data_IF_372793203742
#
_entry.id   IF_372793203742
#
_cell.length_a   1.000
_cell.length_b   1.000
_cell.length_c   1.000
_cell.angle_alpha   90.00
_cell.angle_beta   90.00
_cell.angle_gamma   90.00
#
_symmetry.space_group_name_H-M   'P 1'
#
loop_
_entity.id
_entity.type
_entity.pdbx_description
1 polymer ?
#
# COMPACT_ATOMS: atom_id res chain seq x y z
N UNK A 1 1.53 -21.30 -65.66
CA UNK A 1 2.93 -19.53 -66.13
C UNK A 1 3.31 -19.77 -64.72
N UNK A 2 4.66 -19.89 -64.92
CA UNK A 2 5.69 -18.98 -64.31
C UNK A 2 5.66 -17.56 -64.24
N UNK A 3 5.92 -17.64 -63.18
CA UNK A 3 7.15 -15.96 -62.56
C UNK A 3 6.73 -15.90 -61.43
N UNK A 4 7.71 -15.42 -60.43
CA UNK A 4 8.73 -15.26 -60.09
C UNK A 4 9.22 -15.04 -58.75
N UNK A 5 10.49 -15.99 -57.78
CA UNK A 5 11.28 -15.96 -56.31
C UNK A 5 10.94 -14.02 -56.59
N UNK A 6 11.20 -13.91 -55.29
CA UNK A 6 12.39 -12.36 -54.80
C UNK A 6 12.27 -13.23 -53.19
N UNK A 7 13.42 -13.79 -52.98
CA UNK A 7 14.20 -13.92 -51.74
C UNK A 7 14.45 -12.56 -51.26
N UNK A 8 14.60 -11.84 -50.14
CA UNK A 8 14.66 -10.97 -49.82
C UNK A 8 15.27 -11.43 -48.43
N UNK A 9 16.86 -11.09 -48.91
CA UNK A 9 17.88 -11.75 -48.10
C UNK A 9 18.03 -10.49 -46.78
N UNK A 10 17.36 -11.10 -45.30
CA UNK A 10 17.25 -10.31 -44.15
C UNK A 10 19.20 -10.39 -43.71
N UNK A 11 19.84 -9.53 -43.76
CA UNK A 11 20.86 -8.70 -43.10
C UNK A 11 20.71 -9.06 -41.32
N UNK A 12 21.32 -9.88 -40.55
CA UNK A 12 21.42 -10.13 -39.38
C UNK A 12 21.31 -8.27 -38.91
N UNK A 13 20.41 -8.24 -38.03
CA UNK A 13 20.64 -7.41 -36.95
C UNK A 13 20.62 -8.04 -35.79
N UNK A 14 22.40 -8.33 -35.34
CA UNK A 14 22.51 -8.66 -34.09
C UNK A 14 21.78 -7.35 -33.13
N UNK A 15 20.56 -7.38 -32.15
CA UNK A 15 20.00 -6.73 -31.11
C UNK A 15 21.28 -7.25 -30.22
N UNK A 16 22.18 -6.18 -29.81
CA UNK A 16 22.36 -5.83 -28.98
C UNK A 16 21.86 -4.56 -28.21
N UNK A 17 21.62 -5.09 -26.91
CA UNK A 17 20.91 -4.70 -25.52
C UNK A 17 21.96 -3.14 -25.67
N UNK A 18 22.13 -2.43 -25.46
CA UNK A 18 22.30 -1.02 -25.03
C UNK A 18 22.76 -1.04 -23.50
N UNK A 19 23.30 -1.30 -23.13
CA UNK A 19 23.60 -0.83 -21.71
C UNK A 19 23.07 0.48 -21.36
N UNK A 20 21.86 0.83 -20.04
CA UNK A 20 22.09 1.76 -19.50
C UNK A 20 20.70 2.29 -19.81
N UNK A 21 19.74 1.76 -19.99
CA UNK A 21 18.30 2.57 -19.26
C UNK A 21 18.57 2.96 -17.88
N UNK A 22 19.01 4.41 -17.31
CA UNK A 22 18.68 4.67 -16.16
C UNK A 22 17.55 4.50 -15.36
N UNK A 23 17.70 3.54 -14.57
CA UNK A 23 16.34 3.58 -13.63
C UNK A 23 16.71 5.22 -12.52
N UNK A 24 15.56 6.13 -12.28
CA UNK A 24 15.68 6.80 -11.82
C UNK A 24 16.41 6.43 -10.18
N UNK A 25 17.58 6.35 -10.21
CA UNK A 25 18.19 6.29 -8.38
C UNK A 25 17.64 7.12 -7.75
N UNK A 26 17.31 8.28 -8.03
CA UNK A 26 17.46 10.13 -7.29
C UNK A 26 16.18 10.25 -7.80
N UNK A 27 15.61 11.17 -6.68
CA UNK A 27 14.33 12.12 -6.84
C UNK A 27 14.66 13.10 -6.11
N UNK A 28 13.89 14.23 -6.71
CA UNK A 28 14.15 15.48 -5.50
C UNK A 28 12.10 16.02 -5.46
N UNK A 29 11.94 16.05 -4.55
CA UNK A 29 11.06 16.68 -3.59
C UNK A 29 11.14 17.79 -2.94
N UNK A 30 10.72 18.53 -2.65
CA UNK A 30 10.76 20.20 -2.51
C UNK A 30 12.48 19.88 -2.00
N UNK A 31 12.63 20.20 -0.43
CA UNK A 31 13.68 20.76 -0.45
C UNK A 31 14.70 19.29 0.16
N UNK A 32 14.24 18.11 -0.05
CA UNK A 32 15.07 16.56 0.07
C UNK A 32 14.89 15.53 -1.14
N UNK A 33 16.25 15.36 -1.18
CA UNK A 33 16.39 14.03 -1.53
C UNK A 33 16.67 12.93 -1.37
N UNK A 34 15.96 12.04 -2.27
CA UNK A 34 15.37 10.83 -2.55
C UNK A 34 16.08 9.88 -3.11
N UNK A 35 16.73 8.47 -2.42
CA UNK A 35 16.58 7.02 -3.49
C UNK A 35 16.17 5.95 -3.58
N UNK A 36 15.96 5.28 -4.36
CA UNK A 36 15.72 4.04 -4.38
C UNK A 36 15.49 3.26 -3.26
N UNK A 37 14.49 2.91 -2.98
CA UNK A 37 14.45 2.41 -1.61
C UNK A 37 14.14 0.75 -2.03
N UNK A 38 12.76 0.85 -2.39
CA UNK A 38 11.98 -0.55 -2.88
C UNK A 38 11.30 -0.37 -4.17
N UNK A 39 11.64 -1.11 -4.66
CA UNK A 39 11.36 -1.29 -6.53
C UNK A 39 9.91 -1.87 -6.53
N UNK A 40 9.61 -1.13 -7.51
CA UNK A 40 7.71 -1.45 -7.96
C UNK A 40 7.77 -2.84 -7.85
N UNK A 41 9.23 -3.55 -8.13
CA UNK A 41 8.69 -5.10 -8.26
C UNK A 41 8.35 -6.14 -7.34
N UNK A 42 9.25 -5.50 -6.14
CA UNK A 42 9.02 -6.06 -4.83
C UNK A 42 7.89 -5.97 -4.00
N UNK A 43 7.40 -4.63 -4.12
CA UNK A 43 5.89 -4.05 -3.98
C UNK A 43 4.77 -4.97 -4.36
N UNK A 44 4.75 -5.56 -5.83
CA UNK A 44 3.55 -5.77 -6.64
C UNK A 44 3.95 -7.58 -5.93
N UNK A 45 5.18 -8.33 -5.35
CA UNK A 45 5.49 -9.43 -5.19
C UNK A 45 5.05 -8.98 -3.57
N UNK A 46 5.05 -8.65 -2.85
CA UNK A 46 4.69 -8.65 -1.51
C UNK A 46 3.01 -8.80 -1.75
N UNK A 47 3.02 -7.66 -2.00
CA UNK A 47 0.71 -7.58 -2.65
C UNK A 47 0.38 -9.19 -3.18
N UNK A 48 1.45 -9.73 -3.57
CA UNK A 48 0.42 -11.06 -4.44
C UNK A 48 0.58 -12.01 -3.06
N UNK A 49 1.46 -12.25 -2.52
CA UNK A 49 1.77 -12.75 -1.63
C UNK A 49 0.80 -12.32 -0.33
N UNK A 50 0.09 -11.30 0.23
CA UNK A 50 -0.57 -10.90 1.10
C UNK A 50 -1.96 -11.11 0.97
N UNK A 51 -1.94 -11.22 -0.78
CA UNK A 51 -3.26 -11.53 -1.04
C UNK A 51 -3.66 -12.99 -0.89
N UNK A 52 -2.72 -13.89 -1.12
CA UNK A 52 -3.09 -15.40 -1.18
C UNK A 52 -3.71 -15.61 0.41
N UNK A 53 -2.75 -14.75 1.52
CA UNK A 53 -3.14 -15.26 2.78
C UNK A 53 -4.33 -14.66 2.85
N UNK A 54 -4.52 -13.26 2.50
CA UNK A 54 -6.33 -12.75 2.81
C UNK A 54 -7.49 -13.44 1.82
N UNK A 55 -6.88 -14.06 0.89
CA UNK A 55 -8.00 -15.51 0.11
C UNK A 55 -8.26 -16.79 0.50
N UNK A 56 -7.11 -16.57 1.63
CA UNK A 56 -7.59 -18.25 2.35
C UNK A 56 -8.49 -17.75 3.37
N UNK A 57 -8.24 -16.65 4.80
CA UNK A 57 -8.82 -16.49 5.41
C UNK A 57 -10.76 -15.53 5.16
N UNK A 58 -10.64 -15.20 3.55
CA UNK A 58 -11.79 -14.62 3.62
C UNK A 58 -12.90 -15.79 2.66
N UNK A 59 -12.38 -16.69 2.33
CA UNK A 59 -13.09 -17.70 1.53
C UNK A 59 -14.20 -17.89 2.46
N UNK A 60 -15.62 -18.03 1.31
CA UNK A 60 -16.44 -18.75 1.71
C UNK A 60 -17.69 -16.93 2.87
N UNK A 61 -16.98 -16.16 2.90
CA UNK A 61 -16.98 -15.14 3.85
C UNK A 61 -17.33 -13.70 2.69
N UNK A 62 -18.04 -12.51 3.66
CA UNK A 62 -18.11 -11.13 3.01
C UNK A 62 -17.63 -10.24 4.00
N UNK A 63 -16.02 -10.34 3.37
CA UNK A 63 -15.56 -8.85 4.40
C UNK A 63 -15.89 -8.04 3.95
N UNK A 64 -15.28 -7.04 4.59
CA UNK A 64 -15.54 -5.67 4.20
C UNK A 64 -14.24 -5.09 4.10
N UNK A 65 -13.60 -4.47 3.25
CA UNK A 65 -12.42 -3.79 2.99
C UNK A 65 -12.62 -2.92 3.64
N UNK A 66 -11.55 -1.81 4.06
CA UNK A 66 -11.54 -0.66 4.34
C UNK A 66 -10.45 0.22 4.25
N UNK A 67 -10.17 0.78 2.87
CA UNK A 67 -9.30 1.56 2.74
C UNK A 67 -9.01 2.91 2.95
N UNK A 68 -7.74 3.29 3.84
CA UNK A 68 -7.47 4.47 4.56
C UNK A 68 -6.52 5.16 4.05
N UNK A 69 -7.37 6.58 3.46
CA UNK A 69 -7.22 7.56 2.37
C UNK A 69 -6.53 8.58 3.66
N UNK A 70 -4.95 9.32 2.63
CA UNK A 70 -5.13 8.77 1.61
C UNK A 70 -3.85 8.01 0.81
N UNK A 71 -2.78 7.83 1.46
CA UNK A 71 -1.82 6.94 1.45
C UNK A 71 -2.08 5.39 0.50
N UNK A 72 -2.98 4.63 1.23
CA UNK A 72 -3.19 3.82 0.92
C UNK A 72 -3.42 3.10 -0.41
N UNK A 73 -4.30 4.14 -1.15
CA UNK A 73 -5.45 4.46 -2.60
C UNK A 73 -4.30 3.52 -3.14
N UNK A 74 -3.19 3.47 -3.32
CA UNK A 74 -2.34 2.36 -4.43
C UNK A 74 -2.77 1.23 -4.00
N UNK A 75 -1.44 0.87 -2.85
CA UNK A 75 -1.64 -0.36 -2.38
C UNK A 75 -3.39 -0.90 -2.40
N UNK A 76 -3.80 -0.63 -1.83
CA UNK A 76 -5.90 -1.14 -2.05
C UNK A 76 -5.89 -1.32 -3.48
N UNK A 77 -5.56 -0.70 -4.33
CA UNK A 77 -6.23 -0.84 -5.64
C UNK A 77 -5.51 -1.99 -6.41
N UNK A 78 -4.12 -2.35 -6.00
CA UNK A 78 -3.31 -3.31 -6.41
C UNK A 78 -3.73 -4.66 -5.64
N UNK A 79 -3.98 -4.57 -4.50
CA UNK A 79 -4.31 -5.68 -3.64
C UNK A 79 -5.80 -6.34 -4.13
N UNK A 80 -6.86 -5.29 -3.97
CA UNK A 80 -8.29 -5.54 -4.38
C UNK A 80 -8.65 -6.35 -5.85
N UNK A 81 -7.39 -6.18 -6.90
CA UNK A 81 -7.34 -6.90 -8.45
C UNK A 81 -6.57 -8.47 -7.57
N UNK A 82 -5.64 -8.64 -6.81
CA UNK A 82 -5.10 -10.09 -6.78
C UNK A 82 -6.00 -11.12 -5.83
N UNK A 83 -7.16 -10.30 -5.08
CA UNK A 83 -8.19 -10.87 -4.49
C UNK A 83 -8.86 -12.03 -5.02
N UNK A 84 -9.48 -11.93 -6.24
CA UNK A 84 -10.53 -12.75 -6.93
C UNK A 84 -11.54 -13.14 -6.43
N UNK A 85 -12.24 -12.85 -5.19
CA UNK A 85 -13.46 -12.93 -4.57
C UNK A 85 -14.12 -12.45 -4.23
N UNK A 86 -15.59 -12.56 -3.86
CA UNK A 86 -16.65 -11.55 -3.93
C UNK A 86 -16.20 -10.78 -2.23
N UNK A 87 -16.18 -9.54 -2.20
CA UNK A 87 -16.14 -8.70 -1.39
C UNK A 87 -16.89 -7.21 -1.29
N UNK A 88 -16.56 -6.37 -0.21
CA UNK A 88 -17.25 -4.74 -0.27
C UNK A 88 -15.91 -4.33 0.07
N UNK A 89 -15.89 -2.64 -0.62
CA UNK A 89 -14.82 -2.21 -0.19
C UNK A 89 -15.37 -0.81 0.25
N UNK A 90 -15.09 -0.43 1.04
CA UNK A 90 -15.22 1.13 1.15
C UNK A 90 -14.00 2.12 1.96
N UNK A 91 -13.88 3.07 1.85
CA UNK A 91 -12.90 4.11 2.16
C UNK A 91 -13.49 5.22 3.45
N UNK A 92 -12.50 5.10 4.16
CA UNK A 92 -12.18 5.88 5.60
C UNK A 92 -10.77 6.71 5.46
N UNK A 93 -11.33 8.24 6.13
CA UNK A 93 -9.99 8.95 6.13
C UNK A 93 -10.27 10.10 7.88
N UNK A 94 -8.66 9.87 8.17
CA UNK A 94 -8.58 10.12 9.71
C UNK A 94 -7.31 11.46 9.47
N UNK A 95 -7.43 12.40 10.45
CA UNK A 95 -5.81 13.05 10.48
C UNK A 95 -6.11 12.94 12.00
N UNK A 96 -4.27 12.91 11.55
CA UNK A 96 -3.56 12.66 13.31
C UNK A 96 -4.09 14.23 14.09
N UNK A 97 -4.07 13.32 15.46
CA UNK A 97 -4.01 14.05 16.74
C UNK A 97 -3.19 15.87 16.72
N UNK A 98 -3.83 16.88 16.88
CA UNK A 98 -3.67 17.90 16.86
C UNK A 98 -3.48 19.00 18.23
N UNK A 99 -2.11 19.20 18.19
CA UNK A 99 -1.77 19.55 20.31
C UNK A 99 -1.16 19.45 21.00
N UNK A 100 -0.62 20.20 22.12
CA UNK A 100 0.64 20.35 22.71
C UNK A 100 -0.16 19.22 24.28
N UNK A 101 -1.07 18.96 23.85
CA UNK A 101 -2.35 18.50 25.10
C UNK A 101 -2.89 17.48 24.67
N UNK A 102 -2.51 16.00 24.97
CA UNK A 102 -3.54 14.84 24.76
C UNK A 102 -5.12 14.47 25.30
N UNK A 103 -5.35 15.61 24.63
CA UNK A 103 -7.27 15.50 24.39
C UNK A 103 -7.05 13.89 23.92
N UNK A 104 -6.60 13.53 23.40
CA UNK A 104 -6.48 11.83 22.46
C UNK A 104 -7.75 11.83 21.79
N UNK A 105 -8.45 12.66 20.85
CA UNK A 105 -9.11 12.69 19.77
C UNK A 105 -9.12 12.54 18.80
N UNK A 106 -9.11 11.07 17.88
CA UNK A 106 -8.58 10.96 16.33
C UNK A 106 -9.85 11.65 15.60
N UNK A 107 -9.34 13.08 14.58
CA UNK A 107 -10.65 13.66 13.46
C UNK A 107 -10.84 12.34 12.50
N UNK A 108 -12.12 12.35 12.80
CA UNK A 108 -12.36 11.33 11.61
C UNK A 108 -13.17 12.14 10.00
N UNK A 109 -12.19 12.53 9.59
CA UNK A 109 -12.80 13.34 8.07
C UNK A 109 -14.03 12.72 7.38
N UNK A 110 -13.46 11.63 7.35
CA UNK A 110 -14.39 10.62 6.31
C UNK A 110 -14.60 9.51 6.98
N UNK A 111 -15.56 9.10 7.75
CA UNK A 111 -15.71 8.06 8.77
C UNK A 111 -15.98 6.76 7.50
N UNK A 112 -15.89 5.29 8.56
CA UNK A 112 -16.45 4.26 7.34
C UNK A 112 -18.08 4.32 7.71
N UNK A 113 -18.27 4.11 6.21
CA UNK A 113 -20.39 4.30 6.09
C UNK A 113 -21.22 3.04 6.33
N UNK A 114 -20.55 1.87 5.67
CA UNK A 114 -20.81 0.76 5.65
C UNK A 114 -21.34 0.21 6.58
N UNK A 115 -22.45 -1.06 6.59
CA UNK A 115 -22.68 -1.01 8.10
C UNK A 115 -21.50 -2.80 8.70
N UNK A 116 -21.39 -2.53 9.73
CA UNK A 116 -19.94 -3.05 9.95
C UNK A 116 -20.11 -4.40 10.92
N UNK A 117 -21.97 -4.14 11.33
CA UNK A 117 -22.77 -5.35 12.65
C UNK A 117 -21.92 -6.35 11.77
N UNK A 118 -21.63 -7.66 12.87
CA UNK A 118 -21.72 -8.83 12.89
C UNK A 118 -20.62 -9.57 11.44
N UNK A 119 -19.58 -8.17 10.89
CA UNK A 119 -19.06 -8.53 9.89
C UNK A 119 -17.66 -8.44 9.99
N UNK A 120 -16.58 -9.70 8.91
CA UNK A 120 -15.44 -9.35 8.98
C UNK A 120 -14.70 -7.86 8.60
N UNK A 121 -14.01 -7.56 9.24
CA UNK A 121 -13.16 -6.33 8.71
C UNK A 121 -11.92 -5.97 8.82
N UNK A 122 -11.41 -5.66 7.49
CA UNK A 122 -9.92 -5.64 6.99
C UNK A 122 -10.11 -4.56 6.96
N UNK A 123 -9.25 -3.44 8.08
CA UNK A 123 -8.72 -2.28 7.64
C UNK A 123 -7.14 -2.40 6.45
N UNK A 124 -7.22 -1.64 5.24
CA UNK A 124 -5.72 -1.52 4.43
C UNK A 124 -5.24 -0.46 4.44
N UNK A 125 -3.72 0.11 5.47
CA UNK A 125 -3.11 0.77 5.28
C UNK A 125 -1.84 1.09 4.13
N UNK A 126 -1.03 2.28 3.81
CA UNK A 126 -0.02 2.10 3.32
C UNK A 126 0.89 1.79 4.37
N UNK A 127 1.00 2.41 5.57
CA UNK A 127 2.00 2.38 6.95
C UNK A 127 1.76 2.26 7.80
N UNK A 128 2.28 1.19 8.53
CA UNK A 128 2.20 1.35 10.24
C UNK A 128 3.53 1.88 10.78
N UNK A 129 3.25 3.18 11.04
CA UNK A 129 4.25 3.39 11.75
C UNK A 129 3.88 4.03 13.79
N UNK A 130 3.83 4.54 13.84
CA UNK A 130 3.38 5.07 16.02
C UNK A 130 1.99 3.75 16.13
N UNK A 131 1.27 3.34 15.41
CA UNK A 131 0.11 2.51 15.69
C UNK A 131 -1.38 3.20 16.13
N UNK A 132 -0.96 4.37 16.45
CA UNK A 132 -1.50 4.85 17.66
C UNK A 132 -3.62 4.96 16.64
N UNK A 133 -3.24 5.62 15.28
CA UNK A 133 -4.67 6.08 14.51
C UNK A 133 -5.25 4.55 14.10
N UNK A 134 -4.46 3.36 13.57
CA UNK A 134 -4.98 1.75 13.68
C UNK A 134 -5.46 0.99 14.61
N UNK A 135 -4.70 1.76 16.06
CA UNK A 135 -5.51 0.91 17.43
C UNK A 135 -6.70 1.72 17.69
N UNK A 136 -6.53 3.02 17.56
CA UNK A 136 -8.18 3.66 18.27
C UNK A 136 -9.38 3.09 17.13
N UNK A 137 -8.97 3.30 15.88
CA UNK A 137 -10.13 2.67 14.78
C UNK A 137 -10.23 1.07 14.66
N UNK A 138 -9.55 0.36 14.99
CA UNK A 138 -9.86 -0.85 15.29
C UNK A 138 -10.94 -1.40 16.68
N UNK A 139 -10.38 -0.77 17.93
CA UNK A 139 -11.42 -0.62 18.65
C UNK A 139 -12.84 0.12 18.72
N UNK A 140 -12.17 1.25 18.10
CA UNK A 140 -13.95 1.53 17.54
C UNK A 140 -14.65 0.85 16.87
N UNK A 141 -14.38 0.31 15.80
CA UNK A 141 -14.95 -0.63 14.86
C UNK A 141 -15.24 -1.88 15.81
N UNK A 142 -14.75 -2.69 16.71
CA UNK A 142 -15.19 -3.43 17.73
C UNK A 142 -16.09 -3.36 18.62
N UNK A 143 -16.22 -1.87 19.07
CA UNK A 143 -17.44 -1.42 19.58
C UNK A 143 -18.54 -1.19 19.16
N UNK A 144 -18.25 -0.57 17.99
CA UNK A 144 -19.41 -0.64 17.15
C UNK A 144 -20.32 -1.70 16.73
N UNK A 145 -19.87 -3.11 17.04
CA UNK A 145 -20.35 -4.62 16.41
C UNK A 145 -19.33 -5.21 15.58
N UNK A 146 -18.44 -5.09 14.93
CA UNK A 146 -17.77 -5.46 13.88
C UNK A 146 -17.52 -6.89 14.93
N UNK A 147 -18.09 -7.79 14.09
CA UNK A 147 -17.77 -9.71 14.45
C UNK A 147 -15.84 -9.77 14.57
N UNK A 148 -14.97 -9.71 13.39
CA UNK A 148 -13.95 -9.55 13.07
C UNK A 148 -13.36 -8.21 12.74
N UNK A 149 -11.73 -8.34 13.04
CA UNK A 149 -11.35 -6.50 12.95
C UNK A 149 -9.61 -7.10 12.92
N UNK A 150 -9.41 -6.61 11.57
CA UNK A 150 -8.28 -7.26 11.13
C UNK A 150 -7.31 -5.64 10.47
N UNK A 151 -6.17 -6.03 10.69
CA UNK A 151 -5.42 -5.01 9.93
C UNK A 151 -4.13 -5.54 8.57
N UNK A 152 -4.68 -5.14 7.66
CA UNK A 152 -3.59 -5.62 6.83
C UNK A 152 -2.64 -3.92 6.24
N UNK A 153 -1.81 -4.13 6.49
CA UNK A 153 -0.47 -3.06 5.91
C UNK A 153 0.75 -3.23 4.60
N UNK A 154 0.83 -2.39 3.75
CA UNK A 154 1.76 -2.54 3.01
C UNK A 154 3.29 -2.32 3.45
N UNK A 155 3.56 -1.54 4.32
CA UNK A 155 4.70 -1.11 5.25
C UNK A 155 4.46 -1.32 6.65
N UNK A 156 5.59 -1.84 7.39
CA UNK A 156 5.53 -1.76 8.86
C UNK A 156 6.78 -1.22 9.14
N UNK A 157 6.92 -0.13 10.11
CA UNK A 157 8.34 -0.04 11.30
C UNK A 157 8.34 -0.55 12.44
N UNK A 158 7.99 -1.89 12.91
CA UNK A 158 8.23 -2.36 14.06
C UNK A 158 9.09 -1.70 15.11
N UNK A 159 9.84 -1.17 15.33
CA UNK A 159 10.68 0.04 16.32
C UNK A 159 10.29 1.41 16.13
N UNK A 160 9.39 1.92 15.63
CA UNK A 160 8.16 2.96 15.33
C UNK A 160 7.25 2.85 16.13
N UNK A 161 6.67 1.58 16.57
CA UNK A 161 5.37 1.60 17.47
C UNK A 161 5.24 2.27 18.67
N UNK A 162 4.14 3.08 19.00
CA UNK A 162 4.39 3.20 20.70
C UNK A 162 2.73 3.21 21.05
N UNK A 163 2.13 1.75 20.53
CA UNK A 163 1.58 1.02 21.03
C UNK A 163 1.50 -0.37 20.61
N UNK A 164 0.62 -1.50 21.59
CA UNK A 164 0.42 -2.54 21.15
C UNK A 164 -0.27 -2.94 19.91
N UNK A 165 0.59 -2.76 19.05
CA UNK A 165 -0.55 -3.24 17.57
C UNK A 165 0.33 -4.15 16.88
N UNK A 166 -0.69 -4.94 16.53
CA UNK A 166 0.26 -6.25 15.53
C UNK A 166 -0.36 -6.94 14.52
N UNK A 167 -0.17 -5.73 13.35
CA UNK A 167 -0.80 -6.25 11.25
C UNK A 167 -1.15 -7.81 11.56
N UNK A 168 -2.18 -7.96 11.00
CA UNK A 168 -2.73 -9.69 10.82
C UNK A 168 -1.98 -9.72 9.18
N UNK A 169 -1.74 -8.97 8.26
CA UNK A 169 -0.73 -9.22 7.70
C UNK A 169 0.20 -7.95 7.08
N UNK A 170 1.20 -8.13 6.91
CA UNK A 170 2.26 -7.22 6.37
C UNK A 170 2.77 -7.49 5.26
N UNK A 171 2.97 -6.75 3.95
CA UNK A 171 3.72 -6.60 3.16
C UNK A 171 5.12 -6.78 3.30
N UNK A 172 5.84 -5.85 3.91
CA UNK A 172 7.01 -5.37 3.98
C UNK A 172 7.19 -4.30 5.63
N UNK A 173 8.29 -5.19 6.03
CA UNK A 173 8.33 -4.60 7.58
C UNK A 173 10.52 -3.91 6.79
N UNK A 174 10.08 -2.82 7.39
CA UNK A 174 11.09 -2.04 6.99
C UNK A 174 11.57 -0.94 8.13
N UNK A 175 13.05 -0.26 8.09
CA UNK A 175 13.43 0.16 9.30
C UNK A 175 12.71 2.05 8.95
N UNK A 176 13.00 2.82 10.41
CA UNK A 176 12.44 4.04 10.78
C UNK A 176 12.99 5.19 9.63
N UNK A 177 12.78 4.69 8.35
CA UNK A 177 13.33 5.92 7.41
C UNK A 177 12.14 6.70 6.73
N UNK A 178 12.79 8.02 6.72
CA UNK A 178 11.38 9.27 5.54
C UNK A 178 11.40 8.47 4.34
N UNK A 179 10.27 8.10 4.15
CA UNK A 179 10.37 7.19 2.63
C UNK A 179 8.89 8.09 1.96
N UNK A 180 8.91 8.14 0.38
CA UNK A 180 8.03 8.56 -0.71
C UNK A 180 7.77 7.48 -1.46
N UNK A 181 6.04 7.51 -2.19
CA UNK A 181 6.38 7.02 -3.56
C UNK A 181 5.25 5.56 -3.01
N UNK A 182 4.97 5.49 -4.08
CA UNK A 182 3.71 4.20 -4.27
C UNK A 182 2.77 4.46 -3.34
N UNK A 183 2.23 6.01 -3.35
CA UNK A 183 1.24 6.46 -2.32
C UNK A 183 1.62 7.04 -1.52
N UNK A 184 2.64 7.11 -1.03
CA UNK A 184 3.25 7.98 0.55
C UNK A 184 3.62 9.21 -0.45
N UNK A 185 3.76 10.20 0.52
CA UNK A 185 4.17 11.48 -0.24
C UNK A 185 5.17 12.26 1.33
N UNK A 186 5.42 13.65 0.38
CA UNK A 186 5.96 14.25 1.22
C UNK A 186 5.32 15.86 0.98
N UNK A 187 4.05 16.40 1.79
CA UNK A 187 3.36 17.34 1.44
C UNK A 187 2.55 17.02 -0.13
N UNK A 188 2.03 16.08 -0.08
CA UNK A 188 1.07 15.90 -1.13
C UNK A 188 2.12 15.91 -2.33
N UNK A 189 3.37 15.30 -2.16
CA UNK A 189 4.19 15.20 -3.48
C UNK A 189 4.66 13.91 -3.15
N UNK A 190 4.91 13.35 -4.43
CA UNK A 190 5.62 12.32 -5.03
C UNK A 190 4.86 10.65 -4.88
N UNK A 191 3.42 11.04 -4.14
CA UNK A 191 2.51 9.66 -4.19
C UNK A 191 2.46 8.53 -5.36
N UNK A 192 2.87 9.66 -6.93
CA UNK A 192 2.38 9.11 -7.81
C UNK A 192 3.55 8.16 -9.01
N UNK A 193 5.21 8.10 -8.00
CA UNK A 193 6.03 7.74 -8.10
C UNK A 193 5.52 5.53 -7.84
N UNK A 194 5.95 5.09 -8.62
CA UNK A 194 5.50 3.47 -8.60
C UNK A 194 6.60 2.86 -7.36
N UNK A 195 7.67 3.10 -7.63
CA UNK A 195 8.56 2.55 -6.58
C UNK A 195 8.72 3.63 -5.13
N UNK A 196 9.41 2.57 -3.88
CA UNK A 196 9.64 3.82 -2.99
C UNK A 196 11.04 4.35 -2.76
N UNK A 197 11.25 5.46 -2.26
CA UNK A 197 12.27 6.16 -2.01
C UNK A 197 12.13 6.74 -0.74
N UNK A 198 13.32 6.42 -0.28
CA UNK A 198 13.85 6.10 1.26
C UNK A 198 14.89 8.06 1.11
N UNK A 199 14.80 8.68 1.89
CA UNK A 199 15.84 10.53 2.06
C UNK A 199 17.02 9.85 2.53
N UNK A 200 17.79 10.68 1.09
CA UNK A 200 19.18 10.62 1.43
C UNK A 200 19.65 11.28 2.46
N UNK A 201 19.69 12.48 3.44
CA UNK A 201 20.01 13.31 4.27
C UNK A 201 19.16 14.47 3.96
#
# INVERSE_FOLDING_TARGET
MLLHFFVHRRKSCTFVPSKTERFMDRIRLKDKEFELFIPESDIQAAIAKMAVQIKADVEGKNPLFVGVLNGAFMFVAELMRELDVPYELTFARYSSYQGTSSTGILNEIMPVQADIRGRMVILLEDIIDTGFTMNYVMEKLRSEGAADVRLATMLFKPESLKCELTPDYVGLQIPADFIVGHGLDYDELGRSYKDIYKVVE
#
